data_IF_254171720423
#
_entry.id   IF_254171720423
#
_cell.length_a   1.000
_cell.length_b   1.000
_cell.length_c   1.000
_cell.angle_alpha   90.00
_cell.angle_beta   90.00
_cell.angle_gamma   90.00
#
_symmetry.space_group_name_H-M   'P 1'
#
loop_
_entity.id
_entity.type
_entity.pdbx_description
1 polymer ?
#
# COMPACT_ATOMS: atom_id res chain seq x y z
N UNK A 1 -3.80 7.79 14.25
CA UNK A 1 -3.25 7.40 13.26
C UNK A 1 -3.38 5.95 13.29
N UNK A 2 -3.68 5.23 11.48
CA UNK A 2 -4.06 4.46 11.15
C UNK A 2 -3.27 3.50 11.17
N UNK A 3 -2.88 2.81 12.29
CA UNK A 3 -1.92 1.92 12.46
C UNK A 3 -2.16 0.27 11.88
N UNK A 4 -3.14 0.14 11.43
CA UNK A 4 -3.34 -1.49 10.31
C UNK A 4 -3.01 -0.73 8.88
N UNK A 5 -2.49 0.36 8.40
CA UNK A 5 -2.07 1.06 7.15
C UNK A 5 -0.58 0.79 6.67
N UNK A 6 -0.07 0.46 7.94
CA UNK A 6 1.46 0.19 8.29
C UNK A 6 2.19 -1.19 9.08
N UNK A 7 0.82 -1.58 9.56
CA UNK A 7 1.09 -2.64 10.01
C UNK A 7 0.28 -4.15 9.72
N UNK A 8 1.03 -5.22 9.65
CA UNK A 8 0.70 -6.46 9.08
C UNK A 8 0.71 -7.20 10.42
N UNK A 9 -0.88 -7.75 10.32
CA UNK A 9 -0.96 -8.70 11.77
C UNK A 9 -1.29 -10.11 10.85
N UNK A 10 -0.25 -11.16 11.68
CA UNK A 10 -0.65 -12.18 11.51
C UNK A 10 -1.10 -13.43 12.50
N UNK A 11 -2.16 -14.39 12.89
CA UNK A 11 -2.25 -14.96 14.20
C UNK A 11 -1.10 -16.24 14.00
N UNK A 12 -0.54 -17.09 14.49
CA UNK A 12 -0.21 -17.45 14.99
C UNK A 12 -0.99 -19.11 15.18
N UNK A 13 -0.93 -20.10 13.63
CA UNK A 13 -1.82 -21.04 13.81
C UNK A 13 -1.95 -21.83 14.91
N UNK A 14 -1.12 -22.29 15.92
CA UNK A 14 -1.09 -22.86 17.45
C UNK A 14 -2.03 -22.08 18.17
N UNK A 15 -1.98 -20.82 17.77
CA UNK A 15 -2.65 -19.83 18.94
C UNK A 15 -4.28 -20.05 18.57
N UNK A 16 -4.90 -20.01 16.96
CA UNK A 16 -6.09 -20.41 16.23
C UNK A 16 -6.76 -21.88 16.40
N UNK A 17 -5.73 -22.99 16.73
CA UNK A 17 -6.16 -24.27 17.11
C UNK A 17 -6.94 -24.13 18.81
N UNK A 18 -5.36 -23.24 19.99
CA UNK A 18 -6.11 -23.46 21.27
C UNK A 18 -6.68 -22.48 21.11
N UNK A 19 -7.62 -21.50 20.90
CA UNK A 19 -8.38 -20.95 20.73
C UNK A 19 -9.01 -20.46 19.74
N UNK A 20 -9.89 -20.92 19.42
CA UNK A 20 -10.88 -21.18 17.72
C UNK A 20 -11.44 -20.02 17.56
N UNK A 21 -12.16 -19.36 18.28
CA UNK A 21 -12.75 -17.88 18.90
C UNK A 21 -11.68 -16.61 18.43
N UNK A 22 -10.51 -16.80 18.63
CA UNK A 22 -9.89 -15.88 18.22
C UNK A 22 -9.74 -15.97 17.28
N UNK A 23 -9.35 -17.27 16.23
CA UNK A 23 -9.23 -16.89 15.15
C UNK A 23 -10.30 -16.66 14.38
N UNK A 24 -12.01 -16.90 14.46
CA UNK A 24 -12.95 -16.75 13.89
C UNK A 24 -12.94 -15.10 13.70
N UNK A 25 -12.43 -14.61 15.25
CA UNK A 25 -12.41 -12.62 15.15
C UNK A 25 -11.27 -12.09 13.62
N UNK A 26 -10.03 -12.69 14.31
CA UNK A 26 -9.35 -12.55 12.96
C UNK A 26 -9.46 -12.69 11.63
N UNK A 27 -9.99 -13.87 11.05
CA UNK A 27 -10.92 -14.05 9.71
C UNK A 27 -11.81 -13.33 9.83
N UNK A 28 -12.49 -12.93 10.28
CA UNK A 28 -13.64 -12.00 10.12
C UNK A 28 -13.77 -10.48 9.93
N UNK A 29 -12.79 -10.47 11.22
CA UNK A 29 -12.72 -8.61 11.60
C UNK A 29 -11.09 -8.36 10.59
N UNK A 30 -10.07 -8.69 11.46
CA UNK A 30 -9.29 -8.07 11.16
C UNK A 30 -8.53 -8.33 9.70
N UNK A 31 -8.90 -9.41 9.08
CA UNK A 31 -8.43 -9.63 7.76
C UNK A 31 -8.65 -8.85 6.74
N UNK A 32 -10.30 -8.62 7.04
CA UNK A 32 -11.13 -7.62 5.91
C UNK A 32 -10.43 -6.17 5.70
N UNK A 33 -10.13 -5.77 7.02
CA UNK A 33 -9.55 -4.62 7.66
C UNK A 33 -8.44 -4.10 6.76
N UNK A 34 -7.05 -5.16 7.26
CA UNK A 34 -6.08 -5.02 6.37
C UNK A 34 -6.16 -4.78 5.25
N UNK A 35 -6.93 -5.90 4.47
CA UNK A 35 -7.07 -5.35 3.11
C UNK A 35 -7.76 -4.15 2.82
N UNK A 36 -8.77 -4.05 3.18
CA UNK A 36 -9.05 -2.63 2.82
C UNK A 36 -7.90 -1.47 3.18
N UNK A 37 -7.46 -1.56 3.39
CA UNK A 37 -6.44 -0.44 4.14
C UNK A 37 -5.29 -0.54 3.14
N UNK A 38 -4.55 -1.77 2.99
CA UNK A 38 -3.68 -2.03 2.20
C UNK A 38 -4.54 -2.01 0.52
N UNK A 39 -5.68 -2.39 -0.20
CA UNK A 39 -6.23 -1.73 -1.34
C UNK A 39 -5.82 -0.05 -0.74
N UNK A 40 -6.12 0.40 -0.23
CA UNK A 40 -6.59 2.16 -0.40
C UNK A 40 -5.38 2.20 -0.57
N UNK A 41 -4.72 2.01 0.58
CA UNK A 41 -2.93 3.22 0.43
C UNK A 41 -2.57 2.34 -0.97
N UNK A 42 -2.88 1.54 -1.71
CA UNK A 42 -2.53 0.99 -2.99
C UNK A 42 -2.61 2.24 -3.88
N UNK A 43 -3.72 2.07 -3.87
CA UNK A 43 -4.71 2.73 -5.07
C UNK A 43 -4.17 4.62 -5.00
N UNK A 44 -4.19 4.72 -3.66
CA UNK A 44 -3.82 6.61 -3.43
C UNK A 44 -1.66 6.40 -3.82
N UNK A 45 -1.51 5.76 -3.71
CA UNK A 45 0.18 5.49 -3.94
C UNK A 45 0.08 5.71 -5.60
N UNK A 46 -0.64 4.66 -5.98
CA UNK A 46 -0.55 4.69 -7.56
C UNK A 46 -1.00 5.75 -8.27
N UNK A 47 -2.14 6.51 -7.65
CA UNK A 47 -2.96 7.69 -8.12
C UNK A 47 -1.65 9.14 -8.48
N UNK A 48 -0.85 8.85 -6.77
CA UNK A 48 0.17 9.39 -6.30
C UNK A 48 1.38 9.49 -7.45
N UNK A 49 1.89 8.63 -7.73
CA UNK A 49 2.92 7.76 -8.36
C UNK A 49 2.48 7.99 -10.11
N UNK A 50 1.23 8.14 -10.39
CA UNK A 50 0.81 8.56 -11.98
C UNK A 50 1.05 9.88 -12.26
N UNK A 51 0.09 10.39 -11.00
CA UNK A 51 0.62 11.90 -11.97
C UNK A 51 1.68 12.48 -11.58
N UNK A 52 2.88 12.51 -10.66
CA UNK A 52 3.83 13.10 -10.67
C UNK A 52 4.96 12.38 -11.64
N UNK A 53 4.93 11.12 -12.65
CA UNK A 53 5.52 10.66 -13.30
C UNK A 53 5.00 11.61 -14.67
N UNK A 54 3.79 11.74 -14.44
CA UNK A 54 2.80 12.61 -15.89
C UNK A 54 3.66 13.93 -16.01
N UNK A 55 4.00 14.53 -14.63
CA UNK A 55 4.14 16.17 -14.70
C UNK A 55 5.45 16.02 -14.13
N UNK A 56 6.02 15.38 -13.91
CA UNK A 56 7.60 15.49 -13.66
C UNK A 56 8.44 16.94 -13.89
N UNK A 57 8.24 17.15 -14.96
CA UNK A 57 8.67 18.46 -15.97
C UNK A 57 8.07 19.66 -15.84
N UNK A 58 6.80 19.68 -15.32
CA UNK A 58 6.42 20.78 -15.12
C UNK A 58 6.75 21.28 -13.96
N UNK A 59 7.21 23.01 -13.86
CA UNK A 59 7.55 23.67 -12.73
C UNK A 59 6.74 23.85 -11.72
N UNK A 60 5.66 24.50 -12.25
CA UNK A 60 4.48 24.95 -11.56
C UNK A 60 4.08 23.53 -10.35
N UNK A 61 3.72 22.50 -11.24
CA UNK A 61 3.50 21.29 -10.18
C UNK A 61 4.46 20.57 -9.20
N UNK A 62 5.89 21.08 -9.67
CA UNK A 62 7.51 20.91 -8.57
C UNK A 62 7.15 21.64 -7.68
N UNK A 63 6.63 22.90 -8.07
CA UNK A 63 6.64 24.04 -6.97
C UNK A 63 5.61 23.36 -5.56
N UNK A 64 4.40 23.15 -6.25
CA UNK A 64 3.07 22.87 -5.73
C UNK A 64 3.73 21.54 -4.92
N UNK A 65 3.84 20.73 -5.49
CA UNK A 65 4.64 19.49 -4.53
C UNK A 65 5.52 19.44 -3.52
N UNK A 66 6.56 20.44 -3.60
CA UNK A 66 7.68 20.99 -2.57
C UNK A 66 6.68 21.46 -1.21
N UNK A 67 5.61 22.62 -1.74
CA UNK A 67 5.26 23.60 -0.18
C UNK A 67 4.19 21.88 0.01
N UNK A 68 3.23 21.49 -0.60
CA UNK A 68 2.66 20.54 -0.01
C UNK A 68 3.66 19.26 0.79
N UNK A 69 4.22 18.84 0.53
CA UNK A 69 5.33 17.97 1.04
C UNK A 69 5.67 18.44 2.30
N UNK A 70 6.05 19.99 2.40
CA UNK A 70 6.41 20.67 3.88
C UNK A 70 5.72 20.88 4.70
N UNK A 71 3.97 20.98 4.38
CA UNK A 71 3.17 21.66 5.37
C UNK A 71 2.41 20.41 5.69
N UNK A 72 1.80 19.69 4.76
CA UNK A 72 0.91 18.31 5.69
C UNK A 72 1.79 16.94 5.74
N UNK A 73 1.77 16.89 7.20
CA UNK A 73 2.42 15.55 8.33
C UNK A 73 1.70 14.31 8.48
N UNK A 74 0.39 14.43 7.73
CA UNK A 74 -1.11 13.70 8.23
C UNK A 74 -0.33 12.43 8.27
N UNK A 75 -1.44 11.42 9.03
CA UNK A 75 -1.06 10.11 8.19
C UNK A 75 -1.79 9.71 6.78
N UNK A 76 -2.38 10.27 6.00
CA UNK A 76 -2.99 10.55 4.94
C UNK A 76 -1.96 10.24 4.15
N UNK A 77 -0.92 11.52 4.16
CA UNK A 77 0.45 12.00 3.45
C UNK A 77 1.22 10.82 3.89
N UNK A 78 1.80 10.47 4.76
CA UNK A 78 2.45 9.09 5.19
C UNK A 78 2.01 7.66 4.14
N UNK A 79 0.63 7.49 4.21
CA UNK A 79 0.11 6.43 3.71
C UNK A 79 0.07 6.54 2.32
N UNK A 80 0.36 7.89 1.58
CA UNK A 80 0.20 7.62 0.16
C UNK A 80 1.50 7.58 0.00
N UNK A 81 2.64 8.26 0.52
CA UNK A 81 3.87 8.03 0.44
C UNK A 81 4.76 6.08 0.51
N UNK A 82 4.07 5.59 1.19
CA UNK A 82 4.10 3.92 0.90
C UNK A 82 3.39 3.36 -0.18
N UNK A 83 2.38 3.63 -0.31
CA UNK A 83 1.53 3.52 -1.38
C UNK A 83 2.50 3.31 -2.57
N UNK A 84 2.69 4.78 -3.09
CA UNK A 84 3.51 5.74 -3.57
C UNK A 84 5.05 4.79 -4.40
N UNK A 85 6.01 4.66 -2.94
CA UNK A 85 7.12 4.15 -3.28
C UNK A 85 7.08 2.54 -3.52
N UNK A 86 5.88 2.14 -3.02
CA UNK A 86 5.69 0.31 -3.35
C UNK A 86 5.12 0.50 -5.31
N UNK A 87 4.19 1.52 -5.43
CA UNK A 87 4.30 1.18 -6.89
C UNK A 87 5.77 1.38 -8.02
N UNK A 88 6.31 2.63 -7.57
CA UNK A 88 7.46 3.42 -7.97
C UNK A 88 8.20 1.69 -8.17
N UNK A 89 8.42 0.81 -7.04
CA UNK A 89 9.67 -0.62 -7.17
C UNK A 89 8.69 -1.28 -7.86
N UNK A 90 7.22 -1.61 -7.93
CA UNK A 90 6.87 -2.42 -9.04
C UNK A 90 6.85 -2.03 -10.67
N UNK A 91 6.83 -0.72 -10.30
CA UNK A 91 6.61 -0.15 -11.71
C UNK A 91 8.13 0.00 -12.67
N UNK A 92 9.21 0.15 -11.92
CA UNK A 92 10.54 -0.42 -12.41
C UNK A 92 11.19 -1.73 -12.97
N UNK A 93 10.12 -2.47 -12.35
CA UNK A 93 10.16 -4.17 -12.45
C UNK A 93 9.01 -4.54 -14.27
N UNK A 94 8.42 -4.16 -13.75
CA UNK A 94 6.86 -4.10 -14.79
C UNK A 94 6.57 -3.53 -15.75
N UNK A 95 7.23 -1.70 -15.93
CA UNK A 95 6.17 -1.01 -16.43
C UNK A 95 5.06 -0.62 -16.43
N UNK A 96 4.52 -0.68 -17.29
CA UNK A 96 3.00 -0.16 -17.73
C UNK A 96 1.82 -0.86 -16.45
N UNK A 97 2.11 -2.46 -16.87
CA UNK A 97 1.42 -3.18 -16.82
C UNK A 97 0.91 -3.16 -15.02
N UNK A 98 1.51 -2.84 -14.35
CA UNK A 98 1.73 -2.36 -13.13
C UNK A 98 0.55 -2.21 -12.67
N UNK A 99 -0.22 -1.17 -13.21
CA UNK A 99 -1.29 -0.70 -12.71
C UNK A 99 -2.64 -1.53 -12.76
N UNK A 100 -2.35 -1.97 -14.08
CA UNK A 100 -3.87 -2.90 -14.14
C UNK A 100 -3.57 -4.24 -13.15
N UNK A 101 -2.26 -4.86 -12.67
CA UNK A 101 -1.78 -5.54 -11.59
C UNK A 101 -2.07 -5.05 -10.53
N UNK A 102 -2.20 -4.13 -10.24
CA UNK A 102 -2.27 -3.46 -8.55
C UNK A 102 -3.89 -3.96 -8.97
N UNK A 103 -4.65 -3.27 -9.70
CA UNK A 103 -6.27 -3.72 -9.36
C UNK A 103 -6.51 -5.04 -9.44
N UNK A 104 -6.46 -6.03 -10.32
CA UNK A 104 -6.68 -7.28 -10.63
C UNK A 104 -5.62 -7.92 -9.07
N UNK A 105 -4.50 -7.40 -8.79
CA UNK A 105 -4.29 -8.69 -7.74
C UNK A 105 -3.54 -7.15 -6.66
N UNK A 106 -4.47 -6.81 -5.88
CA UNK A 106 -4.42 -5.96 -4.76
C UNK A 106 -2.94 -6.82 -3.86
N UNK A 107 -1.79 -5.13 -3.65
CA UNK A 107 -1.05 -6.33 -2.33
C UNK A 107 -1.46 -6.23 -0.95
N UNK A 108 -1.43 -6.57 -0.53
CA UNK A 108 -1.19 -6.67 1.23
C UNK A 108 -0.68 -5.63 1.66
N UNK A 109 -1.06 -5.55 3.35
CA UNK A 109 -0.09 -4.59 4.05
C UNK A 109 1.54 -4.88 4.00
N UNK A 110 1.65 -6.20 4.51
CA UNK A 110 3.41 -6.94 4.37
C UNK A 110 4.12 -6.92 2.80
N UNK A 111 3.66 -6.80 1.86
CA UNK A 111 3.54 -6.79 0.24
C UNK A 111 3.92 -5.24 -0.07
N UNK A 112 2.95 -4.27 0.51
CA UNK A 112 3.27 -2.73 0.73
C UNK A 112 4.22 -2.48 1.55
N UNK A 113 5.10 -3.20 2.19
CA UNK A 113 6.49 -2.75 3.17
C UNK A 113 7.47 -3.39 2.21
N UNK A 114 7.48 -4.49 1.54
CA UNK A 114 8.27 -5.13 1.15
C UNK A 114 7.84 -5.80 -0.79
N UNK A 115 7.82 -4.67 -1.94
CA UNK A 115 7.56 -5.23 -2.69
C UNK A 115 7.59 -6.52 -3.34
N UNK A 116 9.27 -6.58 -2.93
CA UNK A 116 9.57 -7.98 -3.86
C UNK A 116 8.85 -9.29 -3.69
N UNK A 117 8.09 -9.16 -2.22
CA UNK A 117 7.31 -10.05 -2.07
C UNK A 117 6.36 -10.09 -2.74
N UNK A 118 5.53 -8.98 -3.04
CA UNK A 118 4.35 -8.83 -4.47
C UNK A 118 4.57 -9.27 -5.39
N UNK A 119 6.13 -8.97 -5.62
CA UNK A 119 6.39 -9.45 -7.55
C UNK A 119 7.02 -10.86 -7.28
N UNK A 120 7.52 -11.06 -6.23
CA UNK A 120 7.24 -12.71 -6.29
C UNK A 120 6.05 -13.74 -6.04
N UNK A 121 4.63 -12.89 -5.79
CA UNK A 121 3.40 -13.72 -5.83
C UNK A 121 2.68 -13.38 -7.31
N UNK A 122 3.24 -12.39 -7.85
CA UNK A 122 3.04 -12.18 -9.74
C UNK A 122 3.42 -12.93 -10.27
N UNK A 123 4.62 -13.70 -9.63
CA UNK A 123 5.52 -14.91 -10.65
C UNK A 123 5.18 -16.09 -10.92
#
# INVERSE_FOLDING_TARGET
PDVMTFTHVEIDPKIGESIPQLLDIYKKWLVPIQQHHAAFTAMEGMAAFAIENILKDDKDFQNYLATFMGTDFSAYQVRKSIGKDFTKAVYEKLGTITFKKMIEIPPNTKELKDPQLYLKKLS
#
